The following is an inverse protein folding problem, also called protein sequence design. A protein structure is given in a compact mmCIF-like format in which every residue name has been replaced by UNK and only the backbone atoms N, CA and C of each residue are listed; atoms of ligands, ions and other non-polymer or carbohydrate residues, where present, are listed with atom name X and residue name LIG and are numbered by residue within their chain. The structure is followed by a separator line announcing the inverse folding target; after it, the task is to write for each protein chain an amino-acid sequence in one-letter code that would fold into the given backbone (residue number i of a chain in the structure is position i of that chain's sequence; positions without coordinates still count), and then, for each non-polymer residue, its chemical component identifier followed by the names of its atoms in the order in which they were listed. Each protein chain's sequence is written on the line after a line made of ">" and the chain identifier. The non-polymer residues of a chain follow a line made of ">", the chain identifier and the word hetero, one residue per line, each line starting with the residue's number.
data_IF_961134349973
#
_entry.id   IF_961134349973
#
_cell.length_a   1.000
_cell.length_b   1.000
_cell.length_c   1.000
_cell.angle_alpha   90.00
_cell.angle_beta   90.00
_cell.angle_gamma   90.00
#
_symmetry.space_group_name_H-M   'P 1'
#
loop_
_entity.id
_entity.type
_entity.pdbx_description
1 polymer ?
#
# COMPACT_ATOMS: atom_id res chain seq x y z
N UNK A 1 47.99 -57.49 -21.45
CA UNK A 1 47.96 -55.86 -21.82
C UNK A 1 46.44 -55.99 -20.58
N UNK A 2 47.05 -55.27 -19.81
CA UNK A 2 45.81 -55.22 -18.78
C UNK A 2 45.34 -53.33 -18.91
N UNK A 3 44.20 -53.21 -19.49
CA UNK A 3 43.69 -52.03 -20.00
C UNK A 3 43.31 -50.88 -18.22
N UNK A 4 43.86 -50.22 -18.00
CA UNK A 4 43.48 -49.62 -16.65
C UNK A 4 42.29 -48.41 -16.76
N UNK A 5 40.92 -48.62 -16.77
CA UNK A 5 40.11 -47.51 -16.56
C UNK A 5 40.24 -46.66 -15.88
N UNK A 6 40.43 -45.40 -15.71
CA UNK A 6 41.15 -44.07 -15.18
C UNK A 6 39.21 -43.31 -14.92
N UNK A 7 38.15 -43.97 -14.15
CA UNK A 7 37.57 -43.19 -13.50
C UNK A 7 37.65 -41.84 -13.09
N UNK A 8 37.28 -40.93 -14.00
CA UNK A 8 37.47 -39.27 -13.76
C UNK A 8 35.94 -39.44 -12.84
N UNK A 9 36.51 -39.38 -11.64
CA UNK A 9 35.26 -38.88 -10.85
C UNK A 9 35.37 -37.26 -10.67
N UNK A 10 33.89 -36.57 -11.31
CA UNK A 10 33.19 -35.45 -11.18
C UNK A 10 32.93 -34.90 -9.95
N UNK A 11 33.92 -34.56 -8.99
CA UNK A 11 33.77 -34.03 -7.77
C UNK A 11 32.75 -32.89 -8.78
N UNK A 12 31.30 -33.04 -8.58
CA UNK A 12 30.71 -31.88 -8.63
C UNK A 12 30.93 -31.26 -6.69
N UNK A 13 31.57 -29.90 -7.46
CA UNK A 13 31.49 -29.08 -6.42
C UNK A 13 29.80 -28.39 -6.55
N UNK A 14 29.02 -29.45 -5.46
CA UNK A 14 28.21 -28.45 -5.05
C UNK A 14 28.62 -27.57 -3.99
N UNK A 15 28.69 -26.96 -4.50
CA UNK A 15 28.99 -25.03 -3.46
C UNK A 15 27.24 -25.08 -3.14
N UNK A 16 27.02 -25.64 -1.91
CA UNK A 16 25.87 -25.23 -1.65
C UNK A 16 25.47 -24.12 -1.81
N UNK A 17 24.96 -23.52 -2.78
CA UNK A 17 24.18 -21.78 -2.85
C UNK A 17 23.55 -22.36 -1.05
N UNK A 18 24.07 -21.56 -0.32
CA UNK A 18 23.73 -21.16 0.64
C UNK A 18 22.79 -19.55 0.05
N UNK A 19 21.60 -20.15 -0.23
CA UNK A 19 20.82 -19.18 -0.66
C UNK A 19 20.74 -18.56 0.42
N UNK A 20 21.33 -16.96 0.66
CA UNK A 20 20.96 -16.26 2.13
C UNK A 20 19.71 -15.95 2.18
N UNK A 21 19.26 -17.13 2.73
CA UNK A 21 17.94 -17.02 3.37
C UNK A 21 17.33 -15.71 4.38
N UNK A 22 17.99 -14.83 4.36
CA UNK A 22 18.70 -13.81 5.13
C UNK A 22 17.15 -12.69 4.40
N UNK A 23 15.86 -12.73 3.96
CA UNK A 23 14.88 -12.81 3.51
C UNK A 23 14.13 -11.24 4.14
N UNK A 24 14.38 -10.18 2.57
CA UNK A 24 13.49 -8.91 3.24
C UNK A 24 14.26 -8.04 4.27
N UNK A 25 15.00 -7.62 3.78
CA UNK A 25 15.61 -6.27 4.86
C UNK A 25 14.56 -5.46 4.88
N UNK A 26 13.48 -5.07 3.85
CA UNK A 26 12.56 -4.42 3.92
C UNK A 26 11.31 -5.01 4.16
N UNK A 27 10.29 -4.11 4.98
CA UNK A 27 8.72 -4.30 5.15
C UNK A 27 8.21 -4.09 4.17
N UNK A 28 8.44 -3.28 2.74
CA UNK A 28 7.72 -3.04 2.26
C UNK A 28 8.43 -3.97 0.89
N UNK A 29 7.64 -4.67 -0.32
CA UNK A 29 8.47 -5.63 -1.16
C UNK A 29 8.19 -4.99 -2.29
N UNK A 30 7.11 -3.99 -2.85
CA UNK A 30 7.03 -3.34 -3.70
C UNK A 30 6.90 -1.95 -3.98
N UNK A 31 7.40 -1.11 -5.02
CA UNK A 31 6.34 0.64 -4.96
C UNK A 31 5.68 0.22 -6.39
N UNK A 32 4.55 1.20 -6.08
CA UNK A 32 3.77 1.83 -7.01
C UNK A 32 4.29 3.21 -7.12
N UNK A 33 4.90 3.28 -8.39
CA UNK A 33 5.61 4.70 -9.15
C UNK A 33 4.45 5.39 -9.95
N UNK A 34 3.92 4.82 -10.89
CA UNK A 34 3.15 5.31 -11.61
C UNK A 34 1.82 4.46 -10.98
N UNK A 35 1.03 5.05 -10.43
CA UNK A 35 -0.39 4.35 -9.90
C UNK A 35 -1.47 5.00 -11.09
N UNK A 36 -2.28 4.50 -11.12
CA UNK A 36 -3.72 4.56 -11.10
C UNK A 36 -4.94 4.77 -9.91
N UNK A 37 -5.76 5.73 -9.78
CA UNK A 37 -6.69 5.96 -8.60
C UNK A 37 -7.75 5.26 -9.06
N UNK A 38 -8.70 4.79 -8.15
CA UNK A 38 -9.86 4.70 -8.33
C UNK A 38 -10.50 4.41 -6.69
N UNK A 39 -11.67 5.36 -7.10
CA UNK A 39 -12.89 5.34 -6.23
C UNK A 39 -13.99 4.49 -5.74
N UNK A 40 -14.71 4.12 -5.06
CA UNK A 40 -16.23 2.97 -5.05
C UNK A 40 -16.77 3.16 -4.03
N UNK A 41 -17.89 3.24 -4.07
CA UNK A 41 -19.30 2.59 -3.05
C UNK A 41 -19.33 1.51 -2.90
N UNK A 42 -19.07 1.47 -1.92
CA UNK A 42 -19.43 -0.19 -0.94
C UNK A 42 -19.22 -1.14 -2.03
N UNK A 43 -17.74 -1.27 -2.21
CA UNK A 43 -17.17 -2.25 -3.22
C UNK A 43 -17.22 -3.54 -2.84
N UNK A 44 -18.14 -4.86 -2.99
CA UNK A 44 -18.29 -6.52 -2.77
C UNK A 44 -17.06 -7.15 -2.68
N UNK A 45 -15.51 -6.80 -3.01
CA UNK A 45 -14.35 -7.06 -2.64
C UNK A 45 -13.92 -7.19 -1.69
N UNK A 46 -14.40 -5.97 -1.09
CA UNK A 46 -14.18 -5.83 0.20
C UNK A 46 -14.71 -6.26 1.26
N UNK A 47 -14.95 -7.35 1.73
CA UNK A 47 -15.28 -8.58 2.54
C UNK A 47 -14.57 -8.83 4.02
N UNK A 48 -14.33 -7.35 4.59
CA UNK A 48 -13.48 -7.59 6.54
C UNK A 48 -14.52 -8.26 7.06
N UNK A 49 -14.87 -9.00 8.04
CA UNK A 49 -15.29 -9.49 8.91
C UNK A 49 -15.58 -8.05 9.92
N UNK A 50 -14.61 -7.22 10.34
CA UNK A 50 -14.44 -6.26 10.90
C UNK A 50 -14.52 -5.11 10.60
N UNK A 51 -15.34 -5.08 9.01
CA UNK A 51 -15.96 -3.60 8.75
C UNK A 51 -17.62 -3.69 9.08
N UNK A 52 -17.37 -2.42 10.00
CA UNK A 52 -18.38 -1.84 10.81
C UNK A 52 -19.77 -1.60 9.67
N UNK A 53 -21.10 -1.91 10.15
CA UNK A 53 -21.91 -1.45 9.03
C UNK A 53 -21.91 -0.19 8.90
N UNK A 54 -22.53 -0.02 7.65
CA UNK A 54 -22.73 1.16 6.71
C UNK A 54 -21.99 1.55 5.54
N UNK A 55 -22.82 2.30 4.94
CA UNK A 55 -21.98 2.77 3.70
C UNK A 55 -20.55 3.60 4.02
N UNK A 56 -20.18 3.39 3.12
CA UNK A 56 -18.70 3.61 3.10
C UNK A 56 -17.86 3.75 1.35
N UNK A 57 -16.98 4.77 1.10
CA UNK A 57 -16.10 4.29 -0.14
C UNK A 57 -14.65 4.26 -0.15
N UNK A 58 -14.58 3.38 -0.85
CA UNK A 58 -12.95 2.75 -0.73
C UNK A 58 -12.16 3.42 -1.98
N UNK A 59 -10.66 4.21 -1.30
CA UNK A 59 -10.18 4.42 -2.32
C UNK A 59 -8.73 4.06 -2.33
N UNK A 60 -8.62 3.49 -3.76
CA UNK A 60 -7.46 2.35 -3.93
C UNK A 60 -6.48 2.84 -5.17
N UNK A 61 -5.37 1.88 -5.07
CA UNK A 61 -4.18 2.86 -5.83
C UNK A 61 -3.72 1.53 -6.53
N UNK A 62 -3.81 1.16 -7.49
CA UNK A 62 -3.00 -0.12 -8.61
C UNK A 62 -2.19 0.62 -9.51
N UNK A 63 -1.12 -0.44 -9.79
CA UNK A 63 -0.34 -0.06 -10.90
C UNK A 63 -0.79 0.37 -12.18
N UNK A 64 -0.73 1.92 -12.46
CA UNK A 64 -0.90 2.01 -13.75
C UNK A 64 -0.61 1.42 -15.03
N UNK A 65 -1.28 1.70 -16.16
CA UNK A 65 -0.32 1.21 -17.70
C UNK A 65 0.94 1.11 -17.72
N UNK A 66 1.57 0.27 -18.09
CA UNK A 66 3.21 -0.09 -18.32
C UNK A 66 3.57 -0.50 -17.47
N UNK A 67 5.29 -1.26 -18.22
CA UNK A 67 5.44 -2.08 -17.51
C UNK A 67 6.99 -1.57 -16.45
N UNK A 68 6.79 -0.52 -16.17
CA UNK A 68 7.55 0.49 -14.96
C UNK A 68 6.54 0.85 -13.97
N UNK A 69 5.02 0.48 -13.91
CA UNK A 69 4.38 0.96 -12.53
C UNK A 69 4.73 0.56 -11.99
N UNK A 70 5.46 -0.35 -11.07
CA UNK A 70 5.66 -1.14 -10.16
C UNK A 70 7.60 -1.06 -9.95
N UNK A 71 8.42 -1.42 -8.67
CA UNK A 71 9.52 -1.69 -8.55
C UNK A 71 9.25 -2.65 -7.53
N UNK A 72 9.98 -3.33 -7.58
CA UNK A 72 10.00 -4.50 -6.96
C UNK A 72 11.66 -4.87 -6.01
N UNK A 73 11.86 -5.74 -5.08
CA UNK A 73 12.75 -6.13 -4.25
C UNK A 73 13.19 -7.09 -5.42
N UNK A 74 12.53 -8.53 -5.38
CA UNK A 74 12.43 -9.64 -6.48
C UNK A 74 13.04 -8.93 -8.35
N UNK A 75 12.81 -7.75 -8.72
CA UNK A 75 13.33 -6.94 -9.90
C UNK A 75 14.53 -6.40 -9.88
N UNK A 76 15.04 -5.70 -8.43
CA UNK A 76 16.08 -4.89 -8.38
C UNK A 76 16.77 -5.42 -7.99
N UNK A 77 16.84 -6.45 -6.98
CA UNK A 77 17.65 -6.61 -5.46
C UNK A 77 17.91 -5.72 -4.35
N UNK A 78 17.80 -6.27 -3.08
CA UNK A 78 18.40 -4.91 -2.24
C UNK A 78 19.90 -5.48 -1.90
N UNK A 79 20.49 -6.36 -2.26
CA UNK A 79 22.12 -6.71 -1.85
C UNK A 79 22.73 -5.64 -3.13
N UNK A 80 22.08 -4.88 -4.45
CA UNK A 80 22.69 -4.17 -5.18
C UNK A 80 22.80 -2.73 -5.02
N UNK A 81 22.37 -2.49 -3.81
CA UNK A 81 22.38 -1.10 -3.16
C UNK A 81 22.18 0.02 -4.38
N UNK A 82 21.75 -0.62 -5.13
CA UNK A 82 21.36 0.20 -6.65
C UNK A 82 19.95 0.10 -7.09
N UNK A 83 19.40 1.24 -7.96
CA UNK A 83 18.18 0.92 -8.35
C UNK A 83 17.12 2.24 -7.51
N UNK A 84 15.68 1.76 -7.65
CA UNK A 84 14.75 2.87 -7.41
C UNK A 84 14.23 2.33 -6.83
N UNK A 85 14.13 0.65 -6.19
CA UNK A 85 13.43 -0.05 -5.26
C UNK A 85 14.17 0.77 -4.22
N UNK A 86 15.81 0.32 -4.27
CA UNK A 86 16.93 0.75 -3.23
C UNK A 86 16.92 1.78 -2.44
N UNK A 87 16.77 2.69 -3.79
CA UNK A 87 16.45 4.74 -3.35
C UNK A 87 15.34 4.88 -2.48
N UNK A 88 14.06 4.06 -2.69
CA UNK A 88 12.59 4.28 -2.38
C UNK A 88 13.07 3.98 -0.59
N UNK A 89 13.22 2.46 -0.53
CA UNK A 89 14.05 2.06 0.85
C UNK A 89 14.56 2.64 1.95
N UNK A 90 15.21 3.27 1.33
CA UNK A 90 16.49 4.19 2.26
C UNK A 90 15.87 5.46 2.61
N UNK A 91 15.05 5.88 1.67
CA UNK A 91 14.46 6.92 2.08
C UNK A 91 13.50 7.20 2.74
N UNK A 92 12.88 6.03 3.50
CA UNK A 92 11.90 5.66 4.44
C UNK A 92 12.42 4.86 5.66
N UNK A 93 13.85 4.94 5.64
CA UNK A 93 14.54 3.89 6.49
C UNK A 93 14.06 2.15 6.89
N UNK A 94 13.23 1.63 4.92
CA UNK A 94 13.03 0.37 5.80
C UNK A 94 14.00 -0.61 5.20
N UNK A 95 15.22 -0.60 5.59
CA UNK A 95 16.37 -1.55 5.20
C UNK A 95 16.67 -2.35 6.49
N UNK A 96 16.52 -2.12 7.80
CA UNK A 96 16.65 -2.62 9.03
C UNK A 96 15.56 -3.92 9.28
N UNK A 97 14.22 -4.36 8.35
CA UNK A 97 13.42 -5.21 8.63
C UNK A 97 14.21 -7.00 8.48
N UNK A 98 14.21 -7.50 9.82
CA UNK A 98 14.76 -8.71 9.75
C UNK A 98 13.50 -9.92 10.46
N UNK A 99 12.77 -10.02 9.19
CA UNK A 99 11.44 -11.28 9.52
C UNK A 99 11.86 -12.33 8.73
N UNK A 100 11.89 -13.49 9.09
CA UNK A 100 11.83 -14.58 8.35
C UNK A 100 10.73 -15.00 8.20
N UNK A 101 10.24 -15.17 6.76
CA UNK A 101 8.85 -15.72 6.47
C UNK A 101 9.50 -17.18 6.04
N UNK A 102 8.81 -17.98 6.70
CA UNK A 102 8.86 -19.41 6.07
C UNK A 102 7.72 -19.95 5.11
N UNK A 103 7.15 -18.94 4.63
CA UNK A 103 6.10 -19.32 3.61
C UNK A 103 6.14 -17.68 2.65
N UNK A 104 5.74 -18.01 1.29
CA UNK A 104 5.41 -17.21 0.20
C UNK A 104 5.26 -15.52 0.66
N UNK A 105 6.07 -14.78 0.19
CA UNK A 105 5.92 -13.51 1.28
C UNK A 105 4.60 -13.00 0.87
N UNK A 106 3.95 -12.07 1.77
CA UNK A 106 2.44 -11.19 1.49
C UNK A 106 3.33 -10.09 0.44
N UNK A 107 2.85 -9.75 -0.51
CA UNK A 107 3.25 -8.66 -1.18
C UNK A 107 2.89 -7.57 -0.65
N UNK A 108 3.50 -6.81 -0.02
CA UNK A 108 3.42 -5.70 0.57
C UNK A 108 4.31 -4.86 -0.06
N UNK A 109 3.08 -4.01 -1.07
CA UNK A 109 2.96 -2.79 -1.93
C UNK A 109 3.02 -1.78 -1.66
N UNK A 110 3.18 -0.51 -1.98
CA UNK A 110 2.66 0.98 -1.00
C UNK A 110 3.32 1.91 -2.47
N UNK A 111 2.84 2.62 -2.46
CA UNK A 111 2.60 4.10 -2.50
C UNK A 111 4.30 4.53 -2.60
N UNK A 112 4.88 4.56 -3.67
CA UNK A 112 6.26 5.73 -3.64
C UNK A 112 6.21 7.07 -3.00
N UNK A 113 5.47 7.75 -3.07
CA UNK A 113 5.51 8.85 -2.64
C UNK A 113 3.82 9.16 -1.76
N UNK A 114 3.82 10.31 -0.67
CA UNK A 114 2.84 10.27 -0.26
C UNK A 114 1.31 11.20 -1.07
N UNK A 115 0.24 10.77 -0.74
CA UNK A 115 -0.79 11.83 -1.46
C UNK A 115 -0.37 13.01 -0.36
N UNK A 116 -1.10 14.18 -0.92
CA UNK A 116 -1.15 16.00 -0.56
C UNK A 116 -2.69 16.58 -1.18
N UNK A 117 -2.71 17.06 0.20
CA UNK A 117 -4.19 18.00 0.30
C UNK A 117 -5.63 16.92 -0.19
N UNK A 118 -5.24 15.73 0.71
CA UNK A 118 -6.70 14.74 0.69
C UNK A 118 -7.85 15.72 1.02
N UNK A 119 -8.84 15.95 0.17
CA UNK A 119 -10.34 16.62 0.50
C UNK A 119 -11.34 16.24 -0.40
N UNK A 120 -12.34 16.28 0.56
CA UNK A 120 -13.76 15.63 -0.27
C UNK A 120 -14.70 16.86 0.11
N UNK A 121 -15.16 16.44 -1.33
CA UNK A 121 -16.40 17.44 -1.40
C UNK A 121 -17.63 16.78 -2.14
N UNK A 122 -19.19 17.45 -1.56
CA UNK A 122 -20.48 16.84 -1.45
C UNK A 122 -20.80 17.79 -3.10
N UNK A 123 -21.32 17.39 -4.15
CA UNK A 123 -22.33 18.27 -5.00
C UNK A 123 -23.55 18.51 -4.37
N UNK A 124 -24.00 19.83 -4.29
CA UNK A 124 -25.43 19.98 -3.80
C UNK A 124 -26.39 19.85 -4.82
N UNK A 125 -27.61 19.54 -4.43
CA UNK A 125 -28.72 20.06 -5.47
C UNK A 125 -28.80 21.11 -6.29
N UNK A 126 -27.97 21.86 -5.74
CA UNK A 126 -27.84 23.50 -6.82
C UNK A 126 -26.72 23.20 -7.49
N UNK A 127 -26.08 21.88 -7.52
CA UNK A 127 -24.43 21.94 -8.77
C UNK A 127 -23.67 22.69 -7.77
N UNK A 128 -23.37 23.25 -6.50
CA UNK A 128 -22.14 23.62 -5.81
C UNK A 128 -22.17 22.67 -5.41
N UNK A 129 -20.43 22.88 -5.21
CA UNK A 129 -18.87 21.97 -4.48
C UNK A 129 -19.03 22.79 -3.02
N UNK A 130 -19.30 21.43 -2.43
CA UNK A 130 -18.98 21.54 -0.66
C UNK A 130 -18.31 21.04 -0.01
N UNK A 131 -17.00 21.59 0.64
CA UNK A 131 -16.12 21.33 1.35
C UNK A 131 -16.43 20.48 2.94
N UNK A 132 -16.54 19.45 2.35
CA UNK A 132 -17.15 18.01 3.48
C UNK A 132 -15.92 17.14 4.39
N UNK A 133 -15.14 17.57 4.12
CA UNK A 133 -13.80 16.61 4.86
C UNK A 133 -13.74 16.85 6.35
N UNK A 134 -14.40 17.62 6.84
CA UNK A 134 -14.36 17.68 8.39
C UNK A 134 -15.88 16.41 8.84
N UNK A 135 -16.58 16.35 7.89
CA UNK A 135 -18.04 15.65 8.26
C UNK A 135 -17.83 14.31 8.24
N UNK A 136 -16.26 13.51 7.43
CA UNK A 136 -15.95 12.57 7.39
C UNK A 136 -14.74 11.36 8.02
N UNK A 137 -14.53 10.55 8.35
CA UNK A 137 -13.65 9.91 8.87
C UNK A 137 -13.09 9.12 7.68
N UNK A 138 -11.58 8.94 7.45
CA UNK A 138 -10.80 8.36 6.67
C UNK A 138 -10.15 7.30 7.31
N UNK A 139 -10.18 6.25 7.64
CA UNK A 139 -9.30 5.25 7.58
C UNK A 139 -8.30 4.81 6.77
N UNK A 140 -7.09 5.05 7.31
CA UNK A 140 -5.65 4.72 6.33
C UNK A 140 -4.76 3.57 7.14
N UNK A 141 -4.47 2.70 5.78
CA UNK A 141 -3.56 2.08 5.59
C UNK A 141 -2.28 2.11 5.10
N UNK A 142 -1.14 2.37 6.08
CA UNK A 142 -0.05 2.54 5.87
C UNK A 142 1.00 1.90 6.54
N UNK A 143 2.74 1.74 5.77
CA UNK A 143 3.36 0.64 6.40
C UNK A 143 4.35 2.00 7.15
N UNK A 144 4.34 3.25 6.98
CA UNK A 144 4.88 4.40 7.59
C UNK A 144 5.26 4.03 9.11
N UNK A 145 4.15 4.10 9.52
CA UNK A 145 4.34 3.85 11.32
C UNK A 145 4.90 2.76 11.93
N UNK A 146 4.65 1.06 11.31
CA UNK A 146 5.50 0.11 11.78
C UNK A 146 7.13 0.13 11.28
N UNK A 147 7.72 0.85 10.27
CA UNK A 147 8.50 1.19 9.83
C UNK A 147 9.13 2.21 10.67
N UNK A 148 8.69 3.51 11.48
CA UNK A 148 9.51 3.98 12.38
C UNK A 148 9.26 3.80 13.62
N UNK A 149 8.69 3.02 14.03
CA UNK A 149 8.58 1.97 15.31
C UNK A 149 9.59 1.17 15.36
N UNK A 150 10.41 1.04 14.30
CA UNK A 150 11.25 0.22 14.25
C UNK A 150 11.04 -1.70 14.08
N UNK A 151 10.20 -1.53 13.56
CA UNK A 151 9.18 -2.81 13.35
C UNK A 151 8.48 -3.18 14.29
N UNK A 152 8.31 -2.30 15.24
CA UNK A 152 7.36 -2.68 16.95
C UNK A 152 6.19 -4.05 16.93
N UNK A 153 5.98 -4.95 16.57
CA UNK A 153 5.37 -5.74 16.31
C UNK A 153 4.15 -6.07 17.52
N UNK A 154 4.16 -5.01 18.27
CA UNK A 154 3.31 -4.46 19.39
C UNK A 154 2.44 -3.57 19.22
N UNK A 155 2.42 -2.44 18.10
CA UNK A 155 2.27 -1.49 17.52
C UNK A 155 1.19 -1.58 17.36
N UNK A 156 -0.13 -0.70 18.00
CA UNK A 156 -1.81 -0.73 18.32
C UNK A 156 -1.75 -0.51 16.73
N UNK A 157 -2.62 -1.19 16.26
CA UNK A 157 -3.59 -0.94 15.11
C UNK A 157 -2.66 -1.82 13.80
N UNK A 158 -1.33 -2.58 14.10
CA UNK A 158 -0.84 -2.94 13.23
C UNK A 158 -1.57 -4.40 12.81
N UNK A 159 -2.01 -4.35 11.31
CA UNK A 159 -2.27 -5.53 10.78
C UNK A 159 -0.79 -6.92 10.93
N UNK A 160 -1.58 -7.85 11.55
CA UNK A 160 -0.19 -9.14 11.30
C UNK A 160 0.34 -9.48 10.84
N UNK A 161 -0.20 -9.87 9.80
CA UNK A 161 -0.24 -10.44 8.24
C UNK A 161 0.81 -9.38 7.47
N UNK A 162 -0.01 -8.35 6.77
CA UNK A 162 0.56 -7.66 6.33
C UNK A 162 1.68 -6.89 6.96
N UNK A 163 1.62 -5.82 7.78
CA UNK A 163 2.47 -5.14 8.66
C UNK A 163 1.77 -3.49 8.61
N UNK A 164 1.15 -3.46 7.70
CA UNK A 164 0.50 -2.14 8.16
C UNK A 164 -0.03 -1.22 9.04
N UNK A 165 -0.23 -0.42 9.16
CA UNK A 165 -0.99 0.11 10.51
C UNK A 165 -2.34 1.25 10.19
N UNK A 166 -3.01 0.93 10.61
CA UNK A 166 -4.54 1.34 10.35
C UNK A 166 -4.64 2.39 11.27
N UNK A 167 -4.70 3.80 11.10
CA UNK A 167 -5.06 4.90 11.16
C UNK A 167 -6.25 5.36 11.22
N UNK A 168 -7.16 5.93 11.94
CA UNK A 168 -8.63 6.84 11.30
C UNK A 168 -8.68 7.88 12.17
N UNK A 169 -8.90 8.97 11.22
CA UNK A 169 -8.98 10.66 11.54
C UNK A 169 -10.20 11.12 10.25
N UNK A 170 -10.68 12.28 10.67
CA UNK A 170 -10.70 12.96 9.59
C UNK A 170 -10.51 13.37 8.79
N UNK A 171 -11.35 13.59 7.95
CA UNK A 171 -10.49 13.62 6.28
C UNK A 171 -9.39 15.11 6.33
N UNK A 172 -9.77 16.25 7.35
CA UNK A 172 -9.64 17.41 7.41
C UNK A 172 -8.11 17.54 8.31
N UNK A 173 -7.76 16.21 8.84
CA UNK A 173 -7.15 16.14 9.93
C UNK A 173 -5.83 15.30 9.29
N UNK A 174 -5.71 14.88 8.07
CA UNK A 174 -5.11 14.26 7.67
C UNK A 174 -3.65 15.02 7.46
N UNK A 175 -3.00 14.60 7.17
CA UNK A 175 -1.38 15.06 7.03
C UNK A 175 -0.72 14.24 5.88
N UNK A 176 0.30 15.16 5.41
CA UNK A 176 1.49 14.12 4.35
C UNK A 176 2.00 12.97 4.98
N UNK A 177 1.98 13.10 6.41
CA UNK A 177 2.52 12.09 6.90
C UNK A 177 1.73 10.61 7.48
N UNK A 178 0.48 10.80 7.27
CA UNK A 178 -0.38 9.67 7.74
C UNK A 178 -1.07 9.23 6.03
N UNK A 179 -0.39 9.92 4.78
CA UNK A 179 -0.79 9.83 3.45
C UNK A 179 0.49 9.16 2.92
N UNK A 180 1.72 8.64 3.53
CA UNK A 180 3.15 7.99 3.07
C UNK A 180 2.66 6.62 3.05
N UNK A 181 2.99 6.20 2.20
CA UNK A 181 3.37 4.55 2.04
C UNK A 181 1.80 3.79 2.14
N UNK A 182 0.66 4.10 2.04
CA UNK A 182 -0.22 3.31 1.56
C UNK A 182 -0.30 2.70 1.09
N UNK A 183 -0.99 1.50 1.38
CA UNK A 183 -0.85 0.04 0.84
C UNK A 183 -1.51 0.38 -0.72
N UNK A 184 -1.61 -0.66 -1.49
CA UNK A 184 -1.84 -0.86 -2.55
C UNK A 184 -2.21 -1.70 -3.28
N UNK A 185 -2.28 -3.06 -2.56
CA UNK A 185 -2.57 -4.55 -2.74
C UNK A 185 -3.75 -4.89 -2.32
N UNK A 186 -4.79 -4.97 -2.64
CA UNK A 186 -5.83 -5.95 -1.81
C UNK A 186 -6.53 -5.08 -0.77
N UNK A 187 -5.84 -4.17 -0.48
CA UNK A 187 -6.91 -3.51 0.77
C UNK A 187 -7.08 -1.56 0.05
N UNK A 188 -7.76 -1.40 0.38
CA UNK A 188 -7.86 -0.21 -0.22
C UNK A 188 -6.93 1.15 1.01
N UNK A 189 -6.16 1.81 0.08
CA UNK A 189 -5.57 2.71 0.80
C UNK A 189 -6.03 3.65 1.51
N UNK A 190 -7.24 4.47 1.75
CA UNK A 190 -7.91 5.12 2.07
C UNK A 190 -9.70 4.45 2.18
N UNK A 191 -10.34 4.28 3.41
CA UNK A 191 -11.76 3.91 3.73
C UNK A 191 -12.59 5.07 4.16
N UNK A 192 -13.33 5.71 3.34
CA UNK A 192 -13.87 7.17 3.80
C UNK A 192 -15.11 6.48 4.24
N UNK A 193 -15.94 7.20 5.66
CA UNK A 193 -16.90 6.90 6.53
C UNK A 193 -17.71 8.56 7.18
N UNK A 194 -18.69 8.35 6.38
CA UNK A 194 -20.01 9.71 7.08
C UNK A 194 -19.24 9.85 9.03
N UNK A 195 -18.99 11.06 9.41
CA UNK A 195 -19.32 11.25 10.89
C UNK A 195 -20.68 11.43 11.43
N UNK A 196 -20.97 10.54 12.52
CA UNK A 196 -22.83 10.70 12.40
C UNK A 196 -23.10 12.38 13.20
N UNK A 197 -24.20 12.99 12.94
CA UNK A 197 -25.21 12.44 12.17
C UNK A 197 -25.50 12.91 10.42
N UNK A 198 -23.64 13.11 10.21
CA UNK A 198 -24.03 13.21 8.55
C UNK A 198 -23.89 11.50 8.20
N UNK A 199 -24.59 11.63 6.69
CA UNK A 199 -24.68 11.00 5.70
C UNK A 199 -23.50 11.03 4.24
N UNK A 200 -22.90 10.32 3.82
CA UNK A 200 -22.08 9.72 2.66
C UNK A 200 -22.88 10.50 1.77
N UNK A 201 -23.02 11.39 0.58
CA UNK A 201 -23.50 12.01 -0.25
C UNK A 201 -23.37 10.93 -1.02
N UNK A 202 -25.12 11.62 -2.16
CA UNK A 202 -25.00 10.50 -3.61
C UNK A 202 -23.70 10.84 -4.39
N UNK A 203 -22.96 12.04 -4.47
CA UNK A 203 -22.36 12.36 -5.50
C UNK A 203 -21.52 12.99 -4.67
N UNK A 204 -20.17 12.37 -4.06
CA UNK A 204 -18.62 12.41 -3.52
C UNK A 204 -17.17 12.89 -4.75
N UNK A 205 -17.17 14.40 -4.85
CA UNK A 205 -15.84 13.86 -5.20
C UNK A 205 -14.54 14.00 -4.10
N UNK A 206 -13.94 13.40 -4.50
CA UNK A 206 -12.32 13.07 -4.07
C UNK A 206 -11.31 14.10 -5.00
N UNK A 207 -10.69 15.09 -3.97
CA UNK A 207 -9.55 15.75 -4.80
C UNK A 207 -8.16 15.51 -3.81
N UNK A 208 -7.27 15.38 -4.29
CA UNK A 208 -6.00 15.02 -4.01
C UNK A 208 -4.72 15.47 -4.64
N UNK A 209 -3.53 15.46 -4.53
CA UNK A 209 -2.32 15.26 -5.66
C UNK A 209 -1.48 14.26 -5.52
N UNK A 210 -0.44 13.73 -6.36
CA UNK A 210 0.21 12.75 -6.19
C UNK A 210 1.93 13.08 -7.10
N UNK A 211 3.08 13.06 -6.84
CA UNK A 211 4.01 13.56 -7.27
C UNK A 211 3.43 15.39 -8.17
N UNK A 212 2.36 15.81 -7.54
CA UNK A 212 2.85 17.15 -8.16
C UNK A 212 1.35 17.14 -9.19
N UNK A 213 0.95 16.31 -9.73
CA UNK A 213 0.12 15.97 -10.23
C UNK A 213 -1.76 16.07 -9.90
N UNK A 214 -2.25 16.87 -9.70
CA UNK A 214 -3.69 16.93 -9.37
C UNK A 214 -4.98 15.64 -9.87
N UNK A 215 -5.00 14.73 -9.26
CA UNK A 215 -6.11 14.06 -9.11
C UNK A 215 -7.48 14.20 -8.35
N UNK A 216 -7.90 14.31 -9.32
CA UNK A 216 -10.13 14.17 -9.01
C UNK A 216 -10.91 13.20 -9.18
N UNK A 217 -11.48 12.48 -8.45
CA UNK A 217 -12.29 11.66 -8.42
C UNK A 217 -13.84 11.81 -8.21
N UNK A 218 -14.89 11.67 -8.79
CA UNK A 218 -16.42 11.83 -8.80
C UNK A 218 -17.13 10.26 -8.21
N UNK A 219 -17.61 9.93 -7.84
CA UNK A 219 -17.60 8.45 -7.02
C UNK A 219 -19.56 8.75 -6.91
N UNK A 220 -20.57 7.97 -7.25
CA UNK A 220 -21.68 7.93 -7.43
C UNK A 220 -22.35 7.19 -6.22
N UNK A 221 -23.03 7.06 -5.31
CA UNK A 221 -24.32 5.90 -4.96
C UNK A 221 -24.60 5.20 -6.20
N UNK A 222 -24.54 4.16 -6.05
CA UNK A 222 -25.41 3.14 -7.20
C UNK A 222 -27.13 3.52 -6.50
N UNK A 223 -27.95 3.68 -7.29
CA UNK A 223 -29.38 3.81 -7.04
C UNK A 223 -30.00 2.54 -6.08
N UNK A 224 -30.83 2.78 -5.17
CA UNK A 224 -31.21 1.40 -4.56
C UNK A 224 -32.04 0.79 -5.74
N UNK A 225 -32.17 -0.24 -5.73
CA UNK A 225 -32.82 -0.92 -7.00
C UNK A 225 -34.26 -2.02 -5.62
#
# INVERSE_FOLDING_TARGET
>A
MALTLALVGCKSNKEDLIIDRSFYKCCVTGYITNPSFVAQFNPEWIISPSDPEGDFVAFTCEAGPGSHSTVSYDDEGIDRKQGLYYTLSKRYNDLSYNDYYMTTPVMAIALSEPLIQFRCFEVTTSGEEVDISDRLYATTHSFLPFIESGYDKTLPGRDTKNNYVTSTKLVSELTEKGLTLLTCYRIPAVILRAKAPYRLPKVLIIRTSYKGEKIELTVQRPEEK
#
